data_IF_046290797503
#
_entry.id   IF_046290797503
#
_cell.length_a   1.000
_cell.length_b   1.000
_cell.length_c   1.000
_cell.angle_alpha   90.00
_cell.angle_beta   90.00
_cell.angle_gamma   90.00
#
_symmetry.space_group_name_H-M   'P 1'
#
loop_
_entity.id
_entity.type
_entity.pdbx_description
1 polymer ?
#
# COMPACT_ATOMS: atom_id res chain seq x y z
N UNK A 1 22.09 5.48 9.71
CA UNK A 1 21.45 5.40 8.04
C UNK A 1 20.87 4.17 8.47
N UNK A 2 19.74 3.75 8.89
CA UNK A 2 18.82 2.32 8.70
C UNK A 2 18.97 2.00 7.43
N UNK A 3 19.80 0.94 7.01
CA UNK A 3 19.80 -0.17 5.66
C UNK A 3 19.01 -1.10 6.50
N UNK A 4 17.49 -0.89 6.78
CA UNK A 4 16.35 -1.52 6.97
C UNK A 4 15.62 -1.74 5.69
N UNK A 5 14.49 -2.28 5.94
CA UNK A 5 13.70 -3.23 4.95
C UNK A 5 12.48 -1.33 4.40
N UNK A 6 12.57 -1.34 3.45
CA UNK A 6 11.37 -0.55 3.03
C UNK A 6 10.07 -0.90 1.29
N UNK A 7 9.08 -0.04 1.75
CA UNK A 7 8.45 -0.25 0.75
C UNK A 7 8.58 0.47 -0.53
N UNK A 8 8.36 -0.99 -1.52
CA UNK A 8 8.12 0.51 -3.02
C UNK A 8 7.29 0.99 -2.77
N UNK A 9 7.24 1.86 -4.17
CA UNK A 9 6.44 2.90 -4.57
C UNK A 9 4.84 1.86 -4.69
N UNK A 10 4.10 2.45 -3.40
CA UNK A 10 2.69 2.07 -3.29
C UNK A 10 1.68 2.23 -4.71
N UNK A 11 1.12 1.05 -4.94
CA UNK A 11 0.65 1.14 -6.30
C UNK A 11 -1.06 0.79 -6.03
N UNK A 12 -1.96 1.83 -6.01
CA UNK A 12 -3.33 2.05 -6.16
C UNK A 12 -3.96 0.86 -7.15
N UNK A 13 -4.85 -0.11 -6.84
CA UNK A 13 -5.83 -0.97 -7.43
C UNK A 13 -5.95 -0.09 -8.39
N UNK A 14 -6.34 -0.79 -9.71
CA UNK A 14 -7.51 -0.36 -10.75
C UNK A 14 -8.46 0.52 -10.62
N UNK A 15 -9.39 -0.03 -9.78
CA UNK A 15 -10.30 -0.66 -8.93
C UNK A 15 -10.67 0.36 -7.74
N UNK A 16 -11.83 1.47 -7.80
CA UNK A 16 -11.94 1.75 -6.22
C UNK A 16 -12.28 0.67 -5.52
N UNK A 17 -12.24 0.95 -4.42
CA UNK A 17 -12.62 -0.55 -3.23
C UNK A 17 -14.43 0.22 -2.99
N UNK A 18 -14.48 1.61 -2.63
CA UNK A 18 -16.07 2.50 -2.21
C UNK A 18 -15.22 3.18 -2.78
N UNK A 19 -16.66 4.87 -2.49
CA UNK A 19 -16.32 6.05 -2.46
C UNK A 19 -15.32 6.53 -1.88
N UNK A 20 -14.53 7.55 -2.26
CA UNK A 20 -13.03 7.87 -1.63
C UNK A 20 -12.17 6.77 -0.79
N UNK A 21 -12.31 5.42 -1.35
CA UNK A 21 -11.31 4.49 -1.05
C UNK A 21 -10.75 3.61 -2.03
N UNK A 22 -9.38 3.29 -1.65
CA UNK A 22 -8.81 2.31 -3.05
C UNK A 22 -7.82 1.82 -2.13
N UNK A 23 -7.18 0.68 -2.75
CA UNK A 23 -6.73 -0.83 -1.87
C UNK A 23 -4.96 -0.23 -2.43
N UNK A 24 -4.13 0.11 -1.74
CA UNK A 24 -2.62 0.20 -2.31
C UNK A 24 -2.25 -1.06 -2.19
N UNK A 25 -1.11 -1.45 -2.68
CA UNK A 25 0.04 -2.55 -2.69
C UNK A 25 1.62 -2.20 -2.79
N UNK A 26 2.24 -2.35 -2.12
CA UNK A 26 3.57 -2.66 -1.86
C UNK A 26 4.52 -3.88 -2.25
N UNK A 27 5.66 -4.03 -2.76
CA UNK A 27 6.58 -5.17 -2.85
C UNK A 27 7.12 -4.33 -1.81
N UNK A 28 7.54 -5.31 -0.42
CA UNK A 28 8.74 -5.18 0.56
C UNK A 28 10.51 -5.16 0.46
N UNK A 29 11.40 -4.19 0.45
CA UNK A 29 12.94 -4.68 -0.02
C UNK A 29 13.58 -5.11 0.84
N UNK A 30 14.72 -5.63 0.71
CA UNK A 30 15.62 -5.76 1.22
C UNK A 30 15.15 -6.57 2.63
N UNK A 31 14.23 -7.77 2.45
CA UNK A 31 13.91 -8.46 3.34
C UNK A 31 15.03 -9.99 3.33
N UNK A 32 15.43 -9.81 4.83
CA UNK A 32 16.15 -10.51 4.55
C UNK A 32 15.69 -11.62 4.65
N UNK A 33 16.10 -13.14 3.68
CA UNK A 33 15.96 -14.78 3.57
C UNK A 33 15.70 -15.26 5.03
N UNK A 34 16.25 -14.81 6.07
CA UNK A 34 15.80 -15.98 7.65
C UNK A 34 15.14 -15.25 8.59
N UNK A 35 14.70 -13.67 8.16
CA UNK A 35 13.85 -13.31 9.37
C UNK A 35 12.38 -13.31 8.98
N UNK A 36 11.31 -13.55 10.26
CA UNK A 36 9.88 -13.75 9.94
C UNK A 36 9.70 -12.49 8.93
N UNK A 37 9.36 -12.55 7.53
CA UNK A 37 8.67 -11.76 6.51
C UNK A 37 7.38 -11.08 7.20
N UNK A 38 6.68 -11.82 7.81
CA UNK A 38 5.74 -11.25 8.52
C UNK A 38 5.76 -10.18 9.69
N UNK A 39 6.51 -10.44 10.65
CA UNK A 39 7.17 -9.06 11.38
C UNK A 39 7.68 -7.91 10.63
N UNK A 40 8.39 -8.04 9.56
CA UNK A 40 8.72 -7.33 8.75
C UNK A 40 7.72 -6.17 8.17
N UNK A 41 7.07 -6.97 7.89
CA UNK A 41 6.02 -6.26 6.97
C UNK A 41 5.19 -5.86 7.79
N UNK A 42 4.52 -6.10 8.87
CA UNK A 42 3.64 -5.64 9.84
C UNK A 42 4.48 -4.67 10.51
N UNK A 43 5.82 -4.32 10.91
CA UNK A 43 7.02 -3.03 11.41
C UNK A 43 7.24 -2.14 10.28
N UNK A 44 6.83 -2.24 9.10
CA UNK A 44 7.75 -1.43 8.25
C UNK A 44 6.55 -0.53 8.16
N UNK A 45 6.85 1.02 8.26
CA UNK A 45 6.00 2.13 7.64
C UNK A 45 6.01 2.18 6.80
N UNK A 46 4.75 2.62 5.92
CA UNK A 46 4.64 3.23 4.68
C UNK A 46 3.99 4.76 4.60
N UNK A 47 4.37 5.44 3.55
CA UNK A 47 3.88 6.73 2.87
C UNK A 47 2.85 6.61 2.21
N UNK A 48 1.51 6.72 2.11
CA UNK A 48 0.65 6.59 1.10
C UNK A 48 0.06 8.12 0.93
N UNK A 49 -0.11 8.93 -0.29
CA UNK A 49 -1.08 10.14 -0.43
C UNK A 49 -0.55 11.35 1.19
N UNK A 50 0.70 11.15 1.39
CA UNK A 50 1.34 11.81 2.65
C UNK A 50 0.68 11.66 3.89
N UNK A 51 0.05 10.46 3.61
CA UNK A 51 -0.26 9.87 5.29
C UNK A 51 0.34 8.73 5.55
N UNK A 52 0.99 8.82 6.80
CA UNK A 52 2.36 7.78 7.18
C UNK A 52 0.98 6.55 7.96
N UNK A 53 1.18 5.24 7.28
CA UNK A 53 0.73 4.05 7.66
C UNK A 53 1.48 3.31 8.64
N UNK A 54 1.51 3.00 9.86
CA UNK A 54 2.53 2.17 10.82
C UNK A 54 2.20 0.75 10.17
N UNK A 55 1.40 0.06 9.87
CA UNK A 55 1.11 -1.23 9.57
C UNK A 55 0.39 -1.36 8.24
N UNK A 56 0.54 -2.59 7.05
CA UNK A 56 -0.04 -2.49 6.32
C UNK A 56 -1.60 -3.69 7.03
N UNK A 57 -2.96 -3.19 6.19
CA UNK A 57 -4.05 -4.15 6.73
C UNK A 57 -3.76 -5.35 5.92
N UNK A 58 -2.87 -6.12 5.22
CA UNK A 58 -3.31 -7.53 4.92
C UNK A 58 -1.47 -7.42 4.52
N UNK A 59 -0.26 -8.89 4.52
CA UNK A 59 0.85 -9.19 4.23
C UNK A 59 0.89 -10.64 3.52
N UNK A 60 1.55 -10.80 2.21
CA UNK A 60 2.05 -11.24 1.82
C UNK A 60 2.38 -11.98 1.09
N UNK A 61 2.94 -13.27 1.24
CA UNK A 61 4.22 -13.72 0.64
C UNK A 61 3.69 -14.00 -1.08
N UNK A 62 4.33 -13.39 -1.67
CA UNK A 62 3.93 -14.25 -3.34
C UNK A 62 4.83 -15.19 -3.82
N UNK A 63 4.69 -16.29 -3.83
CA UNK A 63 5.28 -17.51 -4.77
C UNK A 63 5.66 -17.45 -6.66
N UNK A 64 6.61 -17.56 -6.67
CA UNK A 64 7.84 -18.12 -6.36
C UNK A 64 8.69 -17.71 -5.90
N UNK A 65 8.91 -16.36 -6.14
CA UNK A 65 10.06 -15.50 -5.43
C UNK A 65 10.42 -15.06 -3.90
N UNK A 66 8.81 -15.43 -3.46
CA UNK A 66 9.38 -15.26 -1.97
C UNK A 66 8.98 -13.68 -1.55
N UNK A 67 8.69 -12.93 -2.74
CA UNK A 67 8.91 -11.10 -2.77
C UNK A 67 7.38 -11.01 -1.38
N UNK A 68 7.55 -10.31 -0.63
CA UNK A 68 6.49 -10.01 0.71
C UNK A 68 5.77 -8.67 0.13
N UNK A 69 4.55 -8.67 -0.36
CA UNK A 69 3.63 -7.81 -0.39
C UNK A 69 2.74 -7.20 0.59
N UNK A 70 2.41 -5.73 0.85
CA UNK A 70 1.74 -5.25 1.79
C UNK A 70 0.49 -4.47 1.04
N UNK A 71 -0.22 -4.50 1.68
CA UNK A 71 -1.93 -3.97 1.42
C UNK A 71 -2.18 -3.04 2.09
N UNK A 72 -3.02 -1.90 1.80
CA UNK A 72 -3.65 -0.82 2.62
C UNK A 72 -4.82 -0.62 1.86
N UNK A 73 -5.71 -0.40 3.23
CA UNK A 73 -6.99 -0.04 2.38
C UNK A 73 -7.18 1.41 2.62
N UNK A 74 -6.70 2.35 1.92
CA UNK A 74 -6.96 4.21 2.46
C UNK A 74 -8.26 4.75 1.98
N UNK A 75 -8.73 5.02 3.11
CA UNK A 75 -10.29 5.30 2.73
C UNK A 75 -10.33 6.91 3.04
N UNK A 76 -9.54 7.84 3.33
CA UNK A 76 -8.71 9.49 3.47
C UNK A 76 -8.81 9.93 2.20
N UNK A 77 -10.49 10.14 1.60
CA UNK A 77 -10.68 10.37 0.39
C UNK A 77 -9.59 10.01 -0.93
N UNK A 78 -9.39 9.22 -0.93
CA UNK A 78 -8.33 9.20 -2.22
C UNK A 78 -9.23 10.12 -3.45
N UNK A 79 -8.49 10.91 -4.04
CA UNK A 79 -8.88 12.04 -5.04
C UNK A 79 -9.31 11.13 -6.36
N UNK A 80 -8.95 10.47 -6.44
CA UNK A 80 -8.77 9.23 -8.14
C UNK A 80 -9.96 8.41 -7.71
N UNK A 81 -10.74 8.30 -6.60
CA UNK A 81 -11.51 7.06 -6.43
C UNK A 81 -12.81 8.53 -5.98
N UNK A 82 -13.11 9.94 -6.32
CA UNK A 82 -13.73 10.62 -5.70
C UNK A 82 -14.55 11.00 -7.17
N UNK A 83 -16.04 10.30 -7.46
CA UNK A 83 -16.67 11.42 -8.45
C UNK A 83 -16.51 12.58 -9.03
N UNK A 84 -16.02 12.99 -9.93
CA UNK A 84 -15.95 14.33 -10.44
C UNK A 84 -17.32 14.56 -11.17
N UNK A 85 -17.67 16.11 -10.92
CA UNK A 85 -18.71 16.12 -11.83
C UNK A 85 -18.65 17.46 -12.65
N UNK A 86 -18.57 16.83 -14.05
CA UNK A 86 -18.13 18.04 -15.50
C UNK A 86 -19.09 19.43 -14.62
N UNK A 87 -19.07 19.86 -15.75
CA UNK A 87 -19.37 21.37 -15.77
C UNK A 87 -20.34 21.48 -16.14
N UNK A 88 -21.90 21.43 -16.30
CA UNK A 88 -23.14 21.53 -16.77
C UNK A 88 -23.34 22.98 -17.38
N UNK A 89 -23.72 23.24 -18.78
CA UNK A 89 -24.36 24.19 -19.05
C UNK A 89 -25.76 24.31 -19.19
N UNK A 90 -26.75 24.94 -18.87
CA UNK A 90 -28.33 24.84 -19.02
C UNK A 90 -28.23 25.55 -20.54
#
# INVERSE_FOLDING_TARGET
RKRGVYWDVPQGSEHCLAHGAREYSAKLQKTPFFTNWKDACQNTQAMIHNTVFESPTRCEKKWPFGAVMGYWVVNVSDPDCLPYWGSFVD
#
